data_IF_748566766933
#
_entry.id   IF_748566766933
#
_cell.length_a   1.000
_cell.length_b   1.000
_cell.length_c   1.000
_cell.angle_alpha   90.00
_cell.angle_beta   90.00
_cell.angle_gamma   90.00
#
_symmetry.space_group_name_H-M   'P 1'
#
loop_
_entity.id
_entity.type
_entity.pdbx_description
1 polymer ?
#
# COMPACT_ATOMS: atom_id res chain seq x y z
N UNK A 1 18.72 8.20 -1.56
CA UNK A 1 18.16 7.73 -2.37
C UNK A 1 17.79 6.82 -3.60
N UNK A 2 18.92 7.47 -4.69
CA UNK A 2 19.49 6.44 -5.78
C UNK A 2 19.23 4.81 -5.53
N UNK A 3 19.51 4.74 -4.35
CA UNK A 3 20.15 3.31 -3.77
C UNK A 3 19.17 2.59 -3.61
N UNK A 4 17.94 2.86 -2.96
CA UNK A 4 16.63 2.39 -2.51
C UNK A 4 16.01 1.86 -4.05
N UNK A 5 16.23 2.62 -5.24
CA UNK A 5 15.34 2.07 -6.35
C UNK A 5 16.22 0.92 -6.89
N UNK A 6 17.65 1.84 -6.91
CA UNK A 6 18.75 0.80 -7.54
C UNK A 6 18.96 -0.82 -6.82
N UNK A 7 17.90 -0.98 -5.43
CA UNK A 7 18.50 -2.57 -4.98
C UNK A 7 17.12 -3.06 -5.46
N UNK A 8 15.72 -2.29 -5.35
CA UNK A 8 14.48 -2.50 -5.84
C UNK A 8 14.65 -3.26 -7.50
N UNK A 9 15.14 -2.63 -8.25
CA UNK A 9 15.59 -3.44 -9.65
C UNK A 9 16.54 -4.21 -9.38
N UNK A 10 17.58 -4.46 -9.01
CA UNK A 10 18.71 -5.77 -8.77
C UNK A 10 18.34 -7.33 -7.95
N UNK A 11 16.85 -6.65 -6.83
CA UNK A 11 16.20 -7.88 -6.55
C UNK A 11 15.13 -8.70 -7.78
N UNK A 12 14.52 -7.41 -8.78
CA UNK A 12 13.66 -8.32 -9.43
C UNK A 12 14.44 -8.87 -10.51
N UNK A 13 15.07 -8.59 -10.75
CA UNK A 13 15.96 -9.22 -12.14
C UNK A 13 16.71 -10.01 -12.27
N UNK A 14 17.20 -10.73 -10.91
CA UNK A 14 17.47 -11.96 -10.41
C UNK A 14 16.72 -13.13 -10.20
N UNK A 15 17.14 -13.82 -10.87
CA UNK A 15 16.33 -15.21 -11.02
C UNK A 15 16.86 -16.45 -9.70
N UNK A 16 18.00 -15.83 -9.38
CA UNK A 16 18.83 -16.34 -8.51
C UNK A 16 18.41 -16.67 -7.09
N UNK A 17 17.63 -16.06 -7.08
CA UNK A 17 16.69 -16.46 -5.76
C UNK A 17 15.17 -17.54 -5.44
N UNK A 18 15.41 -18.35 -4.33
CA UNK A 18 13.97 -18.63 -4.12
C UNK A 18 12.94 -18.28 -2.94
N UNK A 19 13.90 -17.26 -2.81
CA UNK A 19 12.97 -16.30 -1.42
C UNK A 19 13.29 -15.14 -1.18
N UNK A 20 12.05 -14.15 -0.87
CA UNK A 20 13.24 -12.99 -0.11
C UNK A 20 12.79 -12.76 0.82
N UNK A 21 13.40 -12.53 2.15
CA UNK A 21 13.28 -12.16 2.99
C UNK A 21 13.83 -10.47 3.64
N UNK A 22 12.29 -9.64 4.19
CA UNK A 22 12.63 -8.32 4.34
C UNK A 22 12.50 -8.53 6.21
N UNK A 23 13.49 -7.51 6.64
CA UNK A 23 13.85 -7.53 8.02
C UNK A 23 13.36 -5.58 7.88
N UNK A 24 12.56 -5.11 8.90
CA UNK A 24 11.73 -4.22 9.26
C UNK A 24 10.11 -3.19 9.08
N UNK A 25 10.10 -2.85 8.91
CA UNK A 25 8.34 -1.92 9.70
C UNK A 25 7.85 -1.74 8.15
N UNK A 26 6.77 -1.36 8.07
CA UNK A 26 5.99 -1.05 6.81
C UNK A 26 6.20 -0.52 5.52
N UNK A 27 7.32 0.36 5.58
CA UNK A 27 8.32 0.56 4.09
C UNK A 27 9.29 -0.21 3.97
N UNK A 28 9.92 -1.40 4.34
CA UNK A 28 10.63 -2.69 4.03
C UNK A 28 9.57 -3.35 3.35
N UNK A 29 8.49 -3.49 4.50
CA UNK A 29 7.41 -4.42 3.87
C UNK A 29 7.23 -4.18 2.58
N UNK A 30 6.98 -3.12 2.40
CA UNK A 30 5.99 -2.63 1.28
C UNK A 30 7.55 -2.87 -0.35
N UNK A 31 8.53 -2.26 0.06
CA UNK A 31 9.60 -2.69 -1.27
C UNK A 31 9.25 -3.99 -1.47
N UNK A 32 9.54 -4.88 -0.49
CA UNK A 32 9.31 -6.16 -0.59
C UNK A 32 8.17 -6.71 -0.96
N UNK A 33 7.04 -6.41 -1.00
CA UNK A 33 6.22 -6.81 -1.75
C UNK A 33 6.22 -6.27 -3.38
N UNK A 34 6.26 -5.09 -3.53
CA UNK A 34 6.70 -4.90 -4.88
C UNK A 34 7.68 -5.46 -5.63
N UNK A 35 9.03 -5.75 -4.85
CA UNK A 35 9.74 -6.44 -5.59
C UNK A 35 9.83 -7.58 -5.83
N UNK A 36 8.41 -8.69 -5.10
CA UNK A 36 8.16 -10.06 -5.48
C UNK A 36 6.25 -10.13 -5.84
N UNK A 37 6.29 -9.04 -6.11
CA UNK A 37 4.36 -8.90 -6.65
C UNK A 37 4.17 -10.11 -7.75
N UNK A 38 3.48 -10.35 -7.95
CA UNK A 38 3.25 -11.56 -9.56
C UNK A 38 4.24 -12.18 -9.72
N UNK A 39 5.30 -12.59 -9.14
CA UNK A 39 6.63 -12.98 -9.43
C UNK A 39 6.41 -14.64 -9.13
N UNK A 40 5.61 -14.71 -8.07
CA UNK A 40 5.39 -16.31 -7.74
C UNK A 40 6.56 -16.60 -6.55
N UNK A 41 7.42 -15.64 -6.28
CA UNK A 41 8.69 -16.17 -5.16
C UNK A 41 7.92 -15.28 -3.60
N UNK A 42 8.40 -16.61 -2.77
CA UNK A 42 7.44 -16.61 -1.53
C UNK A 42 8.46 -14.87 -1.12
N UNK A 43 7.55 -14.58 0.17
CA UNK A 43 8.26 -13.03 0.63
C UNK A 43 8.31 -13.72 2.66
N UNK A 44 9.46 -14.16 3.50
CA UNK A 44 9.44 -13.75 4.30
C UNK A 44 9.37 -12.21 4.61
N UNK A 45 8.67 -12.36 6.31
CA UNK A 45 8.74 -10.68 6.78
C UNK A 45 9.11 -11.05 8.79
N UNK A 46 9.90 -9.96 8.63
CA UNK A 46 10.70 -10.54 10.15
C UNK A 46 10.10 -8.48 10.36
N UNK A 47 9.11 -8.19 10.97
CA UNK A 47 8.47 -7.39 11.38
C UNK A 47 8.79 -6.25 12.36
N UNK A 48 9.49 -5.47 12.11
CA UNK A 48 10.59 -4.83 13.65
C UNK A 48 10.46 -3.37 13.57
N UNK A 49 9.38 -2.95 12.69
CA UNK A 49 8.79 -1.40 12.97
C UNK A 49 8.00 -1.43 14.24
N UNK A 50 7.41 0.29 13.90
CA UNK A 50 6.82 0.58 14.67
C UNK A 50 4.96 0.25 14.82
N UNK A 51 4.53 0.16 13.21
CA UNK A 51 3.35 -0.07 12.71
C UNK A 51 3.21 -1.72 12.24
N UNK A 52 3.90 -2.28 11.75
CA UNK A 52 3.73 -3.43 11.11
C UNK A 52 2.60 -3.94 10.95
N UNK A 53 1.69 -3.10 10.27
CA UNK A 53 -0.08 -3.49 9.91
C UNK A 53 -0.32 -4.66 9.22
N UNK A 54 0.18 -4.74 8.14
CA UNK A 54 0.54 -5.92 6.90
C UNK A 54 0.79 -6.96 7.81
N UNK A 55 1.83 -7.06 8.26
CA UNK A 55 1.97 -8.02 9.35
C UNK A 55 0.81 -8.72 10.62
N UNK A 56 0.53 -7.66 11.10
CA UNK A 56 -1.05 -7.49 12.31
C UNK A 56 -1.74 -8.32 11.62
N UNK A 57 -2.28 -7.83 10.18
CA UNK A 57 -3.02 -8.34 9.23
C UNK A 57 -3.19 -10.17 9.19
N UNK A 58 -2.00 -10.30 8.84
CA UNK A 58 -1.68 -11.84 8.99
C UNK A 58 -1.32 -12.58 10.35
N UNK A 59 -1.47 -11.69 11.31
CA UNK A 59 -0.74 -12.88 12.49
C UNK A 59 0.36 -13.19 12.87
N UNK A 60 0.91 -12.11 11.57
CA UNK A 60 2.90 -12.90 11.76
C UNK A 60 3.18 -12.36 13.07
N UNK A 61 4.46 -12.64 13.67
CA UNK A 61 5.20 -12.12 15.34
C UNK A 61 5.75 -11.00 14.59
N UNK A 62 5.24 -9.63 15.73
CA UNK A 62 5.43 -8.35 15.57
C UNK A 62 6.89 -8.43 16.60
N UNK A 63 7.74 -7.59 15.95
CA UNK A 63 8.80 -7.42 17.23
C UNK A 63 9.15 -8.76 17.95
N UNK A 64 8.99 -9.38 17.55
CA UNK A 64 9.66 -10.77 17.71
C UNK A 64 10.95 -11.58 16.92
N UNK A 65 11.79 -11.08 16.90
CA UNK A 65 13.18 -11.29 15.14
C UNK A 65 13.31 -13.40 15.51
N UNK A 66 13.56 -13.78 16.96
CA UNK A 66 13.98 -14.83 16.78
C UNK A 66 12.70 -15.95 16.67
N UNK A 67 10.83 -15.35 17.03
CA UNK A 67 9.60 -16.42 16.58
C UNK A 67 9.69 -15.81 15.09
N UNK A 68 9.81 -14.86 14.36
CA UNK A 68 9.64 -14.60 13.00
C UNK A 68 10.78 -15.20 12.37
N UNK A 69 12.07 -14.93 12.56
CA UNK A 69 12.95 -16.15 11.90
C UNK A 69 12.40 -17.50 11.95
N UNK A 70 12.47 -18.48 12.84
CA UNK A 70 12.40 -19.43 13.30
C UNK A 70 10.41 -20.05 12.50
N UNK A 71 9.85 -18.58 12.17
CA UNK A 71 8.52 -19.21 11.74
C UNK A 71 9.02 -19.46 10.04
N UNK A 72 9.41 -18.17 9.79
CA UNK A 72 10.12 -18.48 8.29
C UNK A 72 10.85 -19.91 8.14
N UNK A 73 11.95 -20.00 8.63
CA UNK A 73 12.66 -21.10 8.39
C UNK A 73 12.13 -22.51 8.46
N UNK A 74 10.84 -22.48 8.85
CA UNK A 74 9.75 -23.61 9.40
C UNK A 74 8.93 -23.60 8.25
N UNK A 75 8.35 -22.52 7.65
CA UNK A 75 7.60 -22.21 6.61
C UNK A 75 8.30 -23.19 5.15
N UNK A 76 9.39 -22.85 5.29
CA UNK A 76 10.57 -22.76 4.00
C UNK A 76 10.82 -24.49 3.93
N UNK A 77 10.91 -25.08 4.95
CA UNK A 77 10.92 -26.50 5.23
C UNK A 77 10.03 -27.18 4.79
N UNK A 78 8.78 -26.92 5.15
CA UNK A 78 7.36 -27.65 4.74
C UNK A 78 6.75 -27.06 3.84
N UNK A 79 7.05 -25.80 2.92
CA UNK A 79 6.53 -25.36 1.52
C UNK A 79 5.21 -24.57 2.44
N UNK A 80 5.42 -24.09 3.51
CA UNK A 80 4.33 -23.26 4.05
C UNK A 80 3.67 -21.92 3.90
N UNK A 81 2.89 -21.28 2.54
CA UNK A 81 2.76 -20.17 2.37
C UNK A 81 1.15 -20.02 2.68
N UNK A 82 1.02 -18.86 2.91
CA UNK A 82 -0.56 -17.88 1.70
C UNK A 82 -0.49 -16.80 0.38
N UNK A 83 -1.32 -17.64 -0.45
CA UNK A 83 -1.42 -16.51 -1.47
C UNK A 83 -2.08 -15.41 -0.88
N UNK A 84 -1.41 -13.63 -0.83
CA UNK A 84 -2.40 -13.30 -0.26
C UNK A 84 -2.83 -11.81 -1.96
N UNK A 85 -3.44 -11.03 -1.74
CA UNK A 85 -4.28 -10.79 -2.83
C UNK A 85 -3.69 -9.24 -2.70
N UNK A 86 -3.33 -8.13 -3.69
CA UNK A 86 -2.80 -6.34 -3.73
C UNK A 86 -3.82 -5.85 -4.53
N UNK A 87 -3.79 -4.66 -3.87
CA UNK A 87 -4.20 -3.32 -4.94
C UNK A 87 -2.94 -3.12 -5.97
N UNK A 88 -3.49 -2.58 -7.03
CA UNK A 88 -2.32 -2.14 -8.09
C UNK A 88 -3.22 -0.64 -8.42
N UNK A 89 -2.22 0.05 -8.00
CA UNK A 89 -2.73 1.74 -8.82
C UNK A 89 -1.99 1.85 -10.51
N UNK A 90 -2.43 2.20 -10.90
CA UNK A 90 -2.40 2.93 -11.86
C UNK A 90 -3.00 4.09 -12.65
N UNK A 91 -2.03 4.97 -12.96
CA UNK A 91 -2.57 6.46 -13.38
C UNK A 91 -3.61 6.28 -14.70
N UNK A 92 -4.26 7.56 -14.55
CA UNK A 92 -4.75 7.93 -15.66
C UNK A 92 -4.91 8.60 -15.99
N UNK A 93 -5.04 9.04 -17.61
CA UNK A 93 -4.85 10.46 -18.04
C UNK A 93 -4.94 11.49 -17.04
N UNK A 94 -3.88 12.24 -16.56
CA UNK A 94 -3.57 13.46 -16.18
C UNK A 94 -3.45 12.90 -14.92
N UNK A 95 -3.18 12.28 -14.28
CA UNK A 95 -2.94 11.55 -13.14
C UNK A 95 -1.26 11.17 -13.43
N UNK A 96 -0.09 11.36 -12.02
CA UNK A 96 0.76 11.33 -12.30
C UNK A 96 1.35 11.17 -10.90
N UNK A 97 3.11 10.05 -10.47
CA UNK A 97 3.85 10.00 -9.87
C UNK A 97 4.16 11.42 -8.72
N UNK A 98 4.69 11.41 -7.54
CA UNK A 98 5.55 11.89 -7.01
C UNK A 98 6.83 11.34 -6.55
N UNK A 99 7.81 11.85 -5.89
CA UNK A 99 8.29 10.96 -5.19
C UNK A 99 8.31 10.30 -3.88
N UNK A 100 8.30 9.09 -3.84
CA UNK A 100 7.65 8.40 -3.15
C UNK A 100 8.07 8.70 -1.20
N UNK A 101 9.19 9.68 -1.15
CA UNK A 101 9.95 9.54 0.04
C UNK A 101 9.60 11.30 0.56
N UNK A 102 9.05 12.04 -0.72
CA UNK A 102 8.91 13.35 -0.10
C UNK A 102 7.75 14.34 -0.67
N UNK A 103 6.81 12.90 -1.28
CA UNK A 103 5.75 13.49 -1.78
C UNK A 103 6.01 15.25 -3.06
N UNK A 104 7.22 15.16 -3.49
CA UNK A 104 7.62 16.66 -4.21
C UNK A 104 6.79 15.98 -5.55
N UNK A 105 7.02 16.98 -6.27
CA UNK A 105 6.71 16.96 -8.04
C UNK A 105 8.51 15.99 -8.45
N UNK A 106 8.10 15.12 -9.31
CA UNK A 106 8.89 14.49 -9.86
C UNK A 106 9.53 15.58 -10.97
N UNK A 107 10.77 16.27 -11.37
CA UNK A 107 10.68 16.96 -12.15
C UNK A 107 9.96 16.14 -13.64
N UNK A 108 9.53 16.83 -14.46
CA UNK A 108 9.41 17.00 -15.94
C UNK A 108 10.25 16.94 -16.37
N UNK A 109 10.95 16.07 -17.44
CA UNK A 109 11.81 16.13 -18.41
C UNK A 109 11.00 16.97 -19.48
N UNK A 110 11.02 18.10 -19.77
CA UNK A 110 11.23 18.65 -20.95
C UNK A 110 11.80 17.63 -21.89
N UNK A 111 11.29 17.32 -23.36
CA UNK A 111 11.86 17.39 -24.40
C UNK A 111 12.54 17.84 -25.03
N UNK A 112 13.57 18.56 -24.08
CA UNK A 112 14.77 19.16 -24.81
C UNK A 112 15.57 17.07 -25.31
N UNK A 113 15.67 17.19 -26.49
CA UNK A 113 17.01 16.13 -26.88
C UNK A 113 17.93 15.99 -26.90
N UNK A 114 17.72 14.64 -25.47
CA UNK A 114 18.79 14.28 -24.80
C UNK A 114 19.55 13.59 -25.91
N UNK A 115 20.58 14.19 -26.84
CA UNK A 115 21.27 13.60 -27.57
C UNK A 115 22.06 12.38 -27.06
N UNK A 116 21.63 10.95 -27.42
CA UNK A 116 22.80 10.14 -26.97
C UNK A 116 24.05 10.27 -27.03
N UNK A 117 24.70 10.98 -26.49
CA UNK A 117 26.18 11.78 -26.39
C UNK A 117 26.25 12.82 -24.66
N UNK A 118 24.98 13.00 -24.37
CA UNK A 118 24.77 13.66 -23.14
C UNK A 118 25.01 12.34 -21.90
N UNK A 119 24.31 11.19 -22.10
CA UNK A 119 24.30 10.34 -21.61
C UNK A 119 25.33 9.00 -21.28
N UNK A 120 26.22 8.88 -22.80
CA UNK A 120 27.63 8.60 -22.43
C UNK A 120 28.30 9.21 -21.56
N UNK A 121 28.03 10.96 -21.68
CA UNK A 121 29.15 12.22 -20.60
C UNK A 121 28.80 11.44 -19.64
N UNK A 122 27.63 10.87 -18.71
CA UNK A 122 27.05 10.73 -17.45
C UNK A 122 27.38 9.13 -17.01
N UNK A 123 27.59 8.37 -17.66
CA UNK A 123 28.03 7.02 -17.57
C UNK A 123 29.55 6.83 -17.85
N UNK A 124 30.05 7.59 -17.97
CA UNK A 124 31.81 7.99 -17.99
C UNK A 124 32.64 6.68 -16.29
N UNK A 125 32.24 5.49 -16.34
CA UNK A 125 32.59 4.75 -15.45
C UNK A 125 34.06 4.51 -15.52
N UNK A 126 34.98 4.74 -14.79
CA UNK A 126 36.39 4.09 -14.56
C UNK A 126 36.88 3.26 -15.78
N UNK A 127 37.22 2.31 -16.53
CA UNK A 127 37.49 1.69 -17.77
C UNK A 127 38.36 0.68 -16.46
N UNK A 128 38.46 0.29 -15.36
CA UNK A 128 39.19 -0.97 -14.33
C UNK A 128 37.76 -1.50 -13.66
N UNK A 129 36.25 -0.81 -14.38
CA UNK A 129 35.23 -1.84 -13.41
C UNK A 129 34.72 -2.80 -14.30
N UNK A 130 35.47 -2.72 -15.86
CA UNK A 130 34.51 -3.40 -17.12
C UNK A 130 34.77 -4.85 -17.09
N UNK A 131 34.81 -5.86 -16.39
CA UNK A 131 34.76 -6.93 -15.84
C UNK A 131 33.72 -7.29 -15.57
N UNK A 132 33.02 -6.88 -14.83
CA UNK A 132 31.50 -7.75 -14.35
C UNK A 132 30.69 -7.14 -16.40
N UNK A 133 30.52 -8.61 -16.77
CA UNK A 133 29.73 -8.26 -18.16
C UNK A 133 28.26 -8.35 -17.93
N UNK A 134 27.65 -7.06 -17.52
CA UNK A 134 26.50 -6.63 -17.78
C UNK A 134 26.13 -5.53 -19.09
N UNK A 135 25.87 -6.71 -20.29
CA UNK A 135 25.13 -5.86 -21.01
C UNK A 135 24.02 -5.36 -20.84
N UNK A 136 24.05 -4.07 -20.59
CA UNK A 136 22.46 -3.26 -20.61
C UNK A 136 22.48 -2.88 -21.83
N UNK A 137 21.27 -4.14 -22.71
CA UNK A 137 20.42 -3.38 -23.49
C UNK A 137 19.21 -2.60 -23.11
N UNK A 138 19.10 -1.87 -24.30
CA UNK A 138 18.42 -0.69 -23.76
C UNK A 138 16.34 -1.11 -23.26
N UNK A 139 16.69 -2.17 -23.45
CA UNK A 139 15.00 -2.52 -23.55
C UNK A 139 14.32 -3.02 -22.05
N UNK A 140 15.44 -2.49 -20.88
CA UNK A 140 14.85 -2.87 -19.36
C UNK A 140 15.48 -0.84 -18.95
N UNK A 141 15.51 0.09 -19.30
CA UNK A 141 14.78 1.15 -19.15
C UNK A 141 14.12 1.44 -20.05
N UNK A 142 12.77 0.97 -18.76
CA UNK A 142 11.67 1.74 -19.04
C UNK A 142 11.78 2.91 -18.82
N UNK A 143 11.60 4.51 -19.93
CA UNK A 143 11.82 5.60 -19.90
C UNK A 143 12.21 6.11 -18.17
N UNK A 144 13.16 6.91 -17.83
CA UNK A 144 13.57 6.90 -16.76
C UNK A 144 13.22 8.06 -15.86
N UNK A 145 12.18 8.34 -16.88
CA UNK A 145 11.01 9.65 -16.22
C UNK A 145 9.74 9.61 -16.61
N UNK A 146 9.21 8.15 -16.54
CA UNK A 146 7.48 7.79 -16.73
C UNK A 146 7.19 8.49 -15.33
N UNK A 147 6.50 9.46 -15.72
CA UNK A 147 5.78 10.13 -14.65
C UNK A 147 4.22 8.84 -14.19
N UNK A 148 4.29 7.91 -14.84
CA UNK A 148 3.02 6.93 -14.78
C UNK A 148 2.77 6.40 -13.57
N UNK A 149 1.93 5.98 -13.18
CA UNK A 149 2.11 5.35 -11.69
C UNK A 149 1.78 3.72 -12.10
N UNK A 150 2.31 2.96 -11.27
CA UNK A 150 2.42 1.18 -11.76
C UNK A 150 2.70 1.00 -10.42
N UNK A 151 2.24 0.66 -8.92
CA UNK A 151 2.44 0.18 -7.82
C UNK A 151 1.48 -0.73 -7.29
N UNK A 152 2.16 -1.40 -6.96
CA UNK A 152 1.55 -2.86 -5.79
C UNK A 152 1.41 -1.83 -4.13
N UNK A 153 0.15 -2.18 -3.47
CA UNK A 153 0.41 -2.16 -2.29
C UNK A 153 -0.56 -3.26 -1.35
N UNK A 154 -0.03 -3.69 -0.56
CA UNK A 154 -0.32 -4.53 0.18
C UNK A 154 -1.27 -4.75 1.58
N UNK A 155 -1.30 -3.02 1.73
CA UNK A 155 -2.12 -2.47 2.94
C UNK A 155 -3.12 -1.73 2.60
N UNK A 156 -3.34 -0.40 2.25
CA UNK A 156 -4.53 0.87 2.32
C UNK A 156 -3.59 1.49 1.09
N UNK A 157 -4.61 2.33 0.34
CA UNK A 157 -4.43 3.47 -0.40
C UNK A 157 -4.95 4.08 0.06
N UNK A 158 -4.61 5.51 0.57
CA UNK A 158 -4.80 6.50 1.41
C UNK A 158 -5.10 8.01 0.58
N UNK A 159 -6.30 8.38 0.38
CA UNK A 159 -6.58 9.23 -0.71
C UNK A 159 -6.96 11.30 0.01
N UNK A 160 -7.23 11.16 1.17
CA UNK A 160 -7.82 11.87 2.14
C UNK A 160 -7.07 12.20 3.16
N UNK A 161 -7.91 12.16 4.58
CA UNK A 161 -7.69 12.45 5.77
C UNK A 161 -6.07 11.50 6.42
N UNK A 162 -5.96 10.18 6.33
CA UNK A 162 -5.56 9.21 6.23
C UNK A 162 -4.31 9.66 5.15
N UNK A 163 -3.97 9.73 3.84
CA UNK A 163 -2.89 10.45 4.03
C UNK A 163 -2.17 11.80 4.36
N UNK A 164 -3.49 12.35 5.19
CA UNK A 164 -2.31 13.82 5.71
C UNK A 164 -2.27 13.18 7.27
N UNK A 165 -2.78 12.65 7.26
CA UNK A 165 -2.50 11.76 9.34
C UNK A 165 -0.45 11.05 8.83
N UNK A 166 -0.74 10.30 7.78
CA UNK A 166 0.87 9.71 7.23
C UNK A 166 1.56 10.73 7.06
N UNK A 167 1.53 11.95 6.20
CA UNK A 167 2.14 12.83 5.82
C UNK A 167 2.51 13.57 6.67
N UNK A 168 1.90 13.72 8.01
CA UNK A 168 2.29 14.67 9.80
C UNK A 168 2.58 13.95 10.47
N UNK A 169 2.49 12.22 10.24
CA UNK A 169 3.05 11.70 10.75
C UNK A 169 4.67 10.70 10.27
N UNK A 170 5.25 11.18 9.21
CA UNK A 170 5.83 10.95 8.63
C UNK A 170 6.93 12.29 8.44
N UNK A 171 6.72 13.34 8.81
CA UNK A 171 7.27 14.73 9.81
C UNK A 171 7.79 15.35 10.83
N UNK A 172 6.93 14.27 11.59
CA UNK A 172 7.08 14.37 13.18
C UNK A 172 8.21 14.04 14.07
N UNK A 173 8.69 15.11 14.50
CA UNK A 173 9.84 14.36 15.45
C UNK A 173 9.72 13.79 16.70
N UNK A 174 8.79 12.86 16.93
CA UNK A 174 8.41 12.34 18.87
C UNK A 174 9.33 10.92 18.08
N UNK A 175 9.62 10.41 19.41
CA UNK A 175 10.01 9.36 19.58
C UNK A 175 10.02 8.09 18.99
N UNK A 176 8.65 8.04 19.31
CA UNK A 176 8.15 6.41 19.20
C UNK A 176 6.20 6.51 17.69
N UNK A 177 6.80 6.26 16.91
CA UNK A 177 6.11 5.99 15.96
C UNK A 177 4.42 5.67 15.91
N UNK A 178 3.77 5.27 16.61
CA UNK A 178 2.37 5.25 17.59
C UNK A 178 2.03 6.79 17.80
N UNK A 179 2.93 6.90 18.84
CA UNK A 179 2.76 8.61 19.36
C UNK A 179 2.54 9.10 18.21
N UNK A 180 3.91 9.32 17.25
CA UNK A 180 3.62 10.07 16.06
C UNK A 180 2.28 10.02 15.83
N UNK A 181 1.94 9.18 15.05
CA UNK A 181 0.77 9.16 14.43
C UNK A 181 -0.46 9.09 15.14
N UNK A 182 -0.72 8.83 16.39
CA UNK A 182 -2.08 9.15 17.47
C UNK A 182 -2.11 10.76 17.36
N UNK A 183 -0.92 11.19 17.66
CA UNK A 183 -0.61 12.88 17.88
C UNK A 183 -0.96 13.27 16.39
N UNK A 184 -0.53 13.09 15.44
CA UNK A 184 -0.59 13.39 13.93
C UNK A 184 -2.35 12.98 13.92
N UNK A 185 -3.31 12.06 14.05
CA UNK A 185 -4.40 11.61 14.05
C UNK A 185 -5.23 13.16 15.18
N UNK A 186 -5.15 13.52 15.91
CA UNK A 186 -5.63 14.50 16.77
C UNK A 186 -5.56 15.55 16.18
N UNK A 187 -4.22 16.09 15.72
CA UNK A 187 -4.75 17.44 14.61
C UNK A 187 -4.89 17.13 13.56
N UNK A 188 -5.17 16.48 12.82
CA UNK A 188 -5.62 16.25 11.22
C UNK A 188 -7.43 16.40 11.82
N UNK A 189 -7.80 15.75 12.70
CA UNK A 189 -8.93 15.69 12.87
C UNK A 189 -9.18 17.14 13.47
N UNK A 190 -8.68 18.00 14.02
CA UNK A 190 -9.56 19.32 14.28
C UNK A 190 -9.13 20.18 12.64
N UNK A 191 -8.57 19.93 11.56
CA UNK A 191 -8.02 20.52 10.24
C UNK A 191 -9.27 20.05 9.20
N UNK A 192 -10.04 19.12 9.36
CA UNK A 192 -10.64 18.12 8.45
C UNK A 192 -11.07 19.28 7.42
N UNK A 193 -10.40 18.65 5.93
CA UNK A 193 -11.43 19.16 4.49
C UNK A 193 -12.22 18.35 4.33
N UNK A 194 -12.86 18.62 3.40
CA UNK A 194 -14.37 17.87 2.78
C UNK A 194 -13.62 17.70 1.49
N UNK A 195 -12.89 16.47 0.94
CA UNK A 195 -12.00 16.66 -0.29
C UNK A 195 -12.97 15.74 -1.33
N UNK A 196 -13.37 15.93 -2.88
CA UNK A 196 -14.09 15.80 -3.63
C UNK A 196 -13.48 15.05 -4.40
N UNK A 197 -14.29 13.53 -4.67
CA UNK A 197 -13.77 12.37 -5.57
C UNK A 197 -15.01 12.00 -6.33
N UNK A 198 -14.85 11.74 -7.56
CA UNK A 198 -15.92 11.41 -8.36
C UNK A 198 -14.99 9.68 -8.68
N UNK A 199 -15.93 9.10 -8.27
CA UNK A 199 -15.50 7.47 -8.41
C UNK A 199 -16.65 6.44 -9.88
N UNK A 200 -15.81 5.84 -9.74
CA UNK A 200 -16.49 4.73 -10.97
C UNK A 200 -15.84 3.28 -10.41
N UNK A 201 -16.46 2.46 -10.05
CA UNK A 201 -16.38 1.29 -9.36
C UNK A 201 -17.34 0.08 -9.75
N UNK A 202 -16.21 -1.15 -9.72
CA UNK A 202 -17.07 -2.21 -10.57
C UNK A 202 -17.12 -3.01 -8.61
N UNK A 203 -18.50 -3.12 -8.23
CA UNK A 203 -18.48 -4.05 -7.29
C UNK A 203 -18.38 -5.50 -6.96
N UNK A 204 -18.52 -6.09 -6.13
CA UNK A 204 -17.68 -7.56 -5.70
C UNK A 204 -19.07 -8.52 -6.66
N UNK A 205 -20.51 -8.02 -7.17
CA UNK A 205 -21.35 -8.56 -7.54
C UNK A 205 -21.00 -8.45 -9.39
N UNK A 206 -20.29 -7.41 -9.64
CA UNK A 206 -20.12 -7.14 -10.93
C UNK A 206 -20.59 -5.86 -11.33
N UNK A 207 -21.68 -5.41 -10.32
CA UNK A 207 -22.37 -4.31 -10.70
C UNK A 207 -21.61 -3.21 -11.02
N UNK A 208 -21.86 -1.84 -11.28
CA UNK A 208 -21.30 -0.68 -11.72
C UNK A 208 -21.92 0.65 -10.65
N UNK A 209 -20.73 0.99 -9.75
CA UNK A 209 -21.20 2.37 -9.14
C UNK A 209 -20.31 4.03 -9.55
N UNK A 210 -21.22 4.77 -10.07
CA UNK A 210 -20.77 5.79 -10.42
C UNK A 210 -21.17 7.05 -9.89
N UNK A 211 -20.38 7.64 -8.74
CA UNK A 211 -21.07 9.18 -7.99
C UNK A 211 -20.11 9.66 -7.69
N UNK A 212 -20.11 10.92 -7.71
CA UNK A 212 -19.38 12.00 -6.46
C UNK A 212 -19.76 11.85 -5.16
N UNK A 213 -18.67 11.53 -4.20
CA UNK A 213 -18.38 11.26 -2.91
C UNK A 213 -17.22 13.12 -2.43
N UNK A 214 -17.98 13.59 -1.42
CA UNK A 214 -17.43 15.19 -0.77
C UNK A 214 -17.06 14.47 0.23
N UNK A 215 -16.26 13.67 0.98
CA UNK A 215 -15.51 13.19 2.16
C UNK A 215 -14.12 13.71 2.68
N UNK A 216 -14.16 13.38 4.22
CA UNK A 216 -12.36 13.58 4.29
C UNK A 216 -12.06 12.53 4.29
N UNK A 217 -12.15 11.55 3.98
CA UNK A 217 -11.79 10.10 4.42
C UNK A 217 -12.08 9.48 2.63
N UNK A 218 -11.19 8.46 2.06
CA UNK A 218 -11.24 7.99 1.01
C UNK A 218 -10.31 7.15 0.88
N UNK A 219 -10.07 5.93 1.55
CA UNK A 219 -9.79 4.80 1.61
C UNK A 219 -10.13 3.39 0.64
N UNK A 220 -8.91 2.57 -0.09
CA UNK A 220 -9.24 0.90 -0.55
C UNK A 220 -8.34 0.46 0.44
N UNK A 221 -8.59 -0.15 0.51
CA UNK A 221 -7.99 -1.68 1.51
C UNK A 221 -8.05 -2.50 1.44
N UNK A 222 -7.18 -3.15 1.42
CA UNK A 222 -6.29 -4.66 0.99
C UNK A 222 -6.27 -5.26 2.22
N UNK A 223 -5.91 -4.47 3.39
CA UNK A 223 -5.95 -5.31 5.11
C UNK A 223 -6.73 -4.67 5.75
N UNK A 224 -6.61 -5.08 7.28
CA UNK A 224 -7.92 -4.72 8.18
C UNK A 224 -7.21 -3.34 8.57
N UNK A 225 -5.58 -3.73 9.18
CA UNK A 225 -4.64 -2.39 10.12
C UNK A 225 -4.35 -1.04 9.34
N UNK A 226 -4.10 0.28 10.13
CA UNK A 226 -3.59 1.09 9.31
C UNK A 226 -2.86 1.68 10.38
N UNK A 227 -1.56 2.49 10.79
CA UNK A 227 -1.20 3.52 11.70
C UNK A 227 -1.15 2.70 12.90
N UNK A 228 -0.32 1.49 13.09
CA UNK A 228 -0.10 0.75 14.04
C UNK A 228 -0.95 -0.13 14.64
N UNK A 229 -2.19 -0.14 14.15
CA UNK A 229 -2.94 -1.14 14.70
C UNK A 229 -4.34 -0.78 14.64
N UNK A 230 -4.88 0.41 14.13
CA UNK A 230 -6.17 1.01 14.07
C UNK A 230 -6.84 -0.01 12.89
N UNK A 231 -7.87 -0.76 13.01
CA UNK A 231 -8.91 -1.38 12.30
C UNK A 231 -9.72 -0.68 11.68
N UNK A 232 -9.27 -0.07 10.25
CA UNK A 232 -10.29 1.12 9.30
C UNK A 232 -10.97 -0.22 8.55
N UNK A 233 -10.77 -1.58 8.47
CA UNK A 233 -11.17 -2.42 7.18
C UNK A 233 -11.16 -3.61 8.05
N UNK A 234 -12.35 -3.82 9.08
CA UNK A 234 -12.47 -5.43 9.88
C UNK A 234 -12.91 -5.84 9.09
N UNK A 235 -13.70 -6.10 7.75
CA UNK A 235 -14.07 -6.83 7.09
C UNK A 235 -12.60 -7.21 5.84
N UNK A 236 -12.26 -6.56 5.50
CA UNK A 236 -11.23 -6.82 4.69
C UNK A 236 -10.33 -8.21 4.71
N UNK A 237 -10.15 -9.03 3.56
CA UNK A 237 -9.90 -10.38 3.52
C UNK A 237 -8.59 -10.02 2.72
N UNK A 238 -7.64 -11.20 2.90
CA UNK A 238 -6.23 -11.11 1.84
C UNK A 238 -6.64 -12.37 0.52
N UNK A 239 -7.50 -12.90 0.50
CA UNK A 239 -7.58 -13.88 -0.51
C UNK A 239 -8.75 -13.94 -1.01
N UNK A 240 -9.40 -13.04 -0.99
CA UNK A 240 -10.84 -13.01 -1.97
C UNK A 240 -11.44 -12.20 -3.22
N UNK A 241 -10.13 -11.74 -3.62
CA UNK A 241 -10.01 -11.06 -4.83
C UNK A 241 -10.90 -9.67 -4.92
N UNK A 242 -10.80 -9.04 -3.55
CA UNK A 242 -11.92 -7.85 -3.57
C UNK A 242 -10.72 -6.77 -2.56
N UNK A 243 -11.34 -5.56 -2.65
CA UNK A 243 -10.58 -4.68 -2.19
C UNK A 243 -12.05 -3.78 -1.48
N UNK A 244 -11.85 -3.30 -0.30
CA UNK A 244 -12.78 -2.51 0.44
C UNK A 244 -12.31 -0.72 0.40
N UNK A 245 -13.81 -0.42 -0.15
CA UNK A 245 -13.31 1.11 0.02
C UNK A 245 -14.38 1.38 0.74
N UNK A 246 -13.78 2.73 1.70
CA UNK A 246 -14.08 2.81 3.38
C UNK A 246 -14.17 4.74 2.72
N UNK A 247 -15.31 5.14 2.96
CA UNK A 247 -15.58 6.71 3.04
C UNK A 247 -16.14 6.95 4.58
N UNK A 248 -16.20 8.65 4.57
CA UNK A 248 -16.91 9.26 5.93
C UNK A 248 -18.38 9.88 4.65
N UNK A 249 -18.83 9.95 5.29
CA UNK A 249 -20.76 10.35 4.98
C UNK A 249 -20.93 11.73 5.62
N UNK A 250 -19.92 12.26 6.24
CA UNK A 250 -19.56 13.49 6.73
C UNK A 250 -18.56 13.78 7.77
N UNK A 251 -17.98 15.23 7.69
CA UNK A 251 -16.91 15.65 8.58
C UNK A 251 -17.87 15.34 10.21
N UNK A 252 -17.12 14.02 11.17
CA UNK A 252 -17.66 13.78 12.18
C UNK A 252 -17.75 15.06 13.44
N UNK A 253 -18.89 15.05 14.08
CA UNK A 253 -19.02 16.45 14.82
C UNK A 253 -18.01 15.49 16.40
N UNK A 254 -17.97 16.18 17.86
CA UNK A 254 -16.84 15.73 18.55
C UNK A 254 -17.00 13.95 19.56
N UNK A 255 -18.58 14.57 19.40
CA UNK A 255 -19.00 13.05 19.89
C UNK A 255 -18.70 11.84 18.80
N UNK A 256 -19.16 11.96 17.67
CA UNK A 256 -18.85 10.80 16.60
C UNK A 256 -17.35 10.64 16.76
N UNK A 257 -16.44 11.52 16.61
CA UNK A 257 -15.31 11.74 16.98
C UNK A 257 -14.53 10.70 18.22
N UNK A 258 -14.75 10.62 19.19
CA UNK A 258 -14.99 9.98 20.05
C UNK A 258 -15.05 8.68 20.24
N UNK A 259 -16.78 8.49 19.76
CA UNK A 259 -17.14 7.33 19.32
C UNK A 259 -16.07 6.38 18.11
N UNK A 260 -15.68 7.35 17.49
CA UNK A 260 -14.75 6.22 16.02
C UNK A 260 -13.31 5.85 17.27
N UNK A 261 -12.74 6.57 17.67
CA UNK A 261 -11.75 6.74 18.50
C UNK A 261 -11.84 5.22 19.13
N UNK A 262 -12.46 5.32 20.38
CA UNK A 262 -12.91 4.24 20.93
C UNK A 262 -13.24 2.59 20.41
N UNK A 263 -13.36 3.04 19.31
CA UNK A 263 -13.79 1.64 18.20
C UNK A 263 -12.61 1.49 17.30
N UNK A 264 -11.42 2.40 17.31
CA UNK A 264 -10.36 2.29 16.51
C UNK A 264 -9.66 0.86 16.59
N UNK A 265 -9.83 0.56 17.69
CA UNK A 265 -8.77 -0.94 18.36
C UNK A 265 -9.45 -2.47 18.45
N UNK A 266 -10.84 -2.21 17.99
CA UNK A 266 -11.81 -3.20 17.96
C UNK A 266 -12.68 -3.91 16.99
N UNK A 267 -12.27 -3.37 16.14
CA UNK A 267 -12.99 -3.85 14.83
C UNK A 267 -14.28 -3.07 14.80
N UNK A 268 -14.78 -2.47 15.31
CA UNK A 268 -16.16 -1.61 15.44
C UNK A 268 -16.39 -0.31 14.43
N UNK A 269 -14.88 -0.11 13.93
CA UNK A 269 -14.94 1.31 13.56
C UNK A 269 -16.19 1.75 11.88
N UNK A 270 -16.38 0.84 11.55
CA UNK A 270 -17.65 0.93 10.45
C UNK A 270 -18.99 0.30 11.04
N UNK A 271 -19.07 0.72 12.46
CA UNK A 271 -20.27 0.10 12.87
C UNK A 271 -20.63 1.57 13.25
N UNK A 272 -19.77 2.59 13.23
CA UNK A 272 -20.30 4.11 13.36
C UNK A 272 -21.07 4.91 12.33
N UNK A 273 -21.72 5.32 12.26
CA UNK A 273 -22.91 5.74 11.51
C UNK A 273 -22.11 7.04 10.35
N UNK A 274 -20.69 7.39 10.81
CA UNK A 274 -19.65 8.17 10.00
C UNK A 274 -19.68 7.42 8.71
N UNK A 275 -19.29 6.19 9.07
CA UNK A 275 -18.45 5.20 7.60
C UNK A 275 -19.31 5.10 6.96
N UNK A 276 -19.48 4.73 5.45
CA UNK A 276 -19.60 4.10 4.61
C UNK A 276 -18.74 3.15 4.04
N UNK A 277 -18.99 1.73 3.76
CA UNK A 277 -18.63 0.52 3.45
C UNK A 277 -18.75 -0.12 2.12
N UNK A 278 -18.52 -0.31 1.12
CA UNK A 278 -18.38 -1.15 -0.07
C UNK A 278 -17.08 -2.21 -0.57
N UNK A 279 -17.16 -3.44 -0.90
CA UNK A 279 -16.67 -4.55 -2.01
C UNK A 279 -16.52 -4.22 -3.07
N UNK A 280 -15.25 -3.87 -3.64
CA UNK A 280 -14.88 -3.91 -5.24
C UNK A 280 -13.89 -4.79 -5.29
N UNK A 281 -13.86 -4.76 -6.74
CA UNK A 281 -12.80 -5.72 -7.56
C UNK A 281 -11.91 -4.56 -8.32
N UNK A 282 -12.51 -3.03 -8.96
CA UNK A 282 -11.51 -1.84 -9.42
C UNK A 282 -12.47 -0.89 -9.02
N UNK A 283 -12.13 0.40 -9.38
CA UNK A 283 -12.49 1.57 -8.60
C UNK A 283 -11.14 2.53 -9.89
N UNK A 284 -12.21 3.13 -10.42
CA UNK A 284 -11.50 4.48 -10.84
C UNK A 284 -11.78 5.69 -9.75
N UNK A 285 -10.88 6.74 -9.56
CA UNK A 285 -10.89 7.55 -8.65
C UNK A 285 -10.25 8.58 -9.49
N UNK A 286 -11.51 9.96 -9.77
CA UNK A 286 -10.62 11.41 -10.13
C UNK A 286 -11.46 12.51 -8.82
N UNK A 287 -10.74 13.58 -9.38
CA UNK A 287 -11.53 14.50 -8.42
C UNK A 287 -12.90 15.05 -9.41
N UNK A 288 -13.68 15.48 -8.15
CA UNK A 288 -15.21 16.10 -8.41
C UNK A 288 -14.74 17.03 -8.43
N UNK A 289 -16.19 17.84 -9.64
CA UNK A 289 -16.49 19.13 -9.39
C UNK A 289 -16.45 19.95 -8.12
N UNK A 290 -17.30 19.83 -7.58
CA UNK A 290 -17.19 20.08 -5.49
C UNK A 290 -16.65 19.26 -4.86
N UNK A 291 -16.12 20.36 -3.75
CA UNK A 291 -15.34 19.47 -2.59
C UNK A 291 -14.18 20.37 -2.67
N UNK A 292 -13.08 20.15 -1.33
CA UNK A 292 -12.25 20.71 -1.90
C UNK A 292 -10.45 19.76 -2.42
N UNK A 293 -9.65 20.52 -3.11
CA UNK A 293 -8.82 19.15 -3.93
C UNK A 293 -8.21 18.10 -3.04
N UNK A 294 -8.04 16.94 -3.38
CA UNK A 294 -7.63 15.77 -2.64
C UNK A 294 -6.41 16.15 -2.72
N UNK A 295 -5.05 15.59 -1.41
CA UNK A 295 -4.07 15.11 -0.72
C UNK A 295 -3.26 14.63 -2.09
N UNK A 296 -2.07 15.04 -2.09
CA UNK A 296 -0.92 13.66 -2.67
C UNK A 296 -1.15 12.43 -2.12
N UNK A 297 -1.82 11.47 -2.70
CA UNK A 297 -2.34 9.74 -2.19
C UNK A 297 -1.33 8.70 -1.87
N UNK A 298 -1.12 8.21 -0.50
CA UNK A 298 -0.44 7.22 -0.28
C UNK A 298 -0.96 5.83 -0.60
N UNK A 299 0.23 5.34 -0.05
CA UNK A 299 0.01 3.91 -0.30
C UNK A 299 1.03 2.95 0.42
N UNK A 300 0.40 2.34 1.57
CA UNK A 300 1.16 1.36 2.51
C UNK A 300 2.45 2.56 3.32
N UNK A 301 1.96 3.99 3.45
CA UNK A 301 2.55 4.80 4.08
C UNK A 301 3.80 5.67 3.24
N UNK A 302 3.36 5.17 1.85
CA UNK A 302 4.40 6.11 0.76
C UNK A 302 3.96 7.07 0.49
N UNK A 303 4.58 7.95 -0.44
CA UNK A 303 3.27 8.54 -1.78
C UNK A 303 3.61 8.01 -2.79
N UNK A 304 2.77 8.24 -3.29
CA UNK A 304 2.69 7.70 -4.87
C UNK A 304 2.11 8.85 -6.05
N UNK A 305 1.35 9.52 -5.63
CA UNK A 305 1.16 10.91 -6.87
C UNK A 305 -0.37 11.34 -6.60
N UNK A 306 -0.76 12.21 -7.59
CA UNK A 306 -1.80 12.56 -7.61
C UNK A 306 -2.91 11.69 -8.52
N UNK A 307 -4.10 12.23 -8.27
CA UNK A 307 -5.52 11.42 -9.06
C UNK A 307 -5.53 12.36 -10.72
N UNK A 308 -6.08 11.84 -11.57
CA UNK A 308 -7.06 10.67 -11.63
C UNK A 308 -6.29 9.06 -11.48
N UNK A 309 -6.63 8.20 -10.79
CA UNK A 309 -5.80 6.53 -11.03
C UNK A 309 -7.54 5.44 -11.28
N UNK A 310 -6.73 4.51 -11.11
CA UNK A 310 -7.58 3.44 -11.28
C UNK A 310 -6.57 2.22 -10.35
N UNK A 311 -7.44 1.70 -9.40
CA UNK A 311 -6.87 0.65 -8.67
C UNK A 311 -7.84 -0.54 -9.05
N UNK A 312 -7.25 -1.95 -9.01
CA UNK A 312 -8.04 -2.93 -9.37
C UNK A 312 -7.12 -4.14 -8.27
N UNK A 313 -8.57 -4.75 -8.03
CA UNK A 313 -7.48 -5.94 -6.80
C UNK A 313 -6.82 -7.12 -7.65
N UNK A 314 -5.68 -7.60 -7.27
CA UNK A 314 -5.19 -8.60 -8.22
C UNK A 314 -4.54 -9.57 -7.32
N UNK A 315 -5.63 -10.58 -7.16
CA UNK A 315 -6.14 -11.74 -6.84
C UNK A 315 -4.71 -12.53 -6.29
N UNK A 316 -4.41 -13.22 -5.45
CA UNK A 316 -3.50 -14.03 -5.01
C UNK A 316 -1.83 -13.55 -5.95
N UNK A 317 -1.84 -12.15 -5.75
CA UNK A 317 -0.89 -11.46 -6.26
C UNK A 317 0.68 -11.94 -5.52
N UNK A 318 0.19 -11.93 -4.22
CA UNK A 318 1.79 -11.64 -3.40
C UNK A 318 1.97 -13.39 -2.64
N UNK A 319 2.91 -14.17 -2.63
CA UNK A 319 2.99 -15.32 -1.72
C UNK A 319 3.95 -15.16 -0.37
N UNK A 320 3.27 -15.18 0.80
CA UNK A 320 4.10 -14.97 1.91
C UNK A 320 4.10 -16.08 2.77
N UNK A 321 5.76 -16.45 3.52
CA UNK A 321 5.90 -17.18 4.33
C UNK A 321 5.05 -17.01 5.31
N UNK A 322 4.28 -18.02 5.76
CA UNK A 322 3.55 -18.48 7.17
C UNK A 322 4.29 -19.49 7.97
N UNK A 323 3.89 -19.67 9.17
CA UNK A 323 3.88 -21.01 10.15
C UNK A 323 2.94 -21.95 9.62
N UNK A 324 2.66 -23.36 9.64
CA UNK A 324 1.47 -23.73 8.79
C UNK A 324 0.29 -23.82 9.47
N UNK A 325 0.73 -23.39 11.31
CA UNK A 325 -0.56 -23.40 11.88
C UNK A 325 -1.50 -21.67 11.16
N UNK A 326 -0.61 -20.52 11.11
CA UNK A 326 -1.13 -19.54 10.57
C UNK A 326 -1.96 -20.02 9.03
N UNK A 327 -1.01 -20.55 8.42
CA UNK A 327 -1.83 -20.60 7.06
C UNK A 327 -3.32 -21.92 7.30
N UNK A 328 -3.57 -23.02 8.03
CA UNK A 328 -4.30 -23.46 9.06
C UNK A 328 -5.31 -21.75 9.50
N UNK A 329 -5.45 -21.23 10.25
CA UNK A 329 -5.82 -20.38 10.83
C UNK A 329 -6.55 -19.36 9.79
N UNK A 330 -6.16 -18.89 8.27
CA UNK A 330 -6.22 -17.98 7.49
C UNK A 330 -7.09 -18.90 6.56
N UNK A 331 -7.01 -20.11 6.39
CA UNK A 331 -7.90 -20.94 5.61
C UNK A 331 -9.39 -21.09 5.86
N UNK A 332 -9.72 -21.04 7.84
CA UNK A 332 -10.78 -21.43 8.53
C UNK A 332 -11.59 -20.10 8.29
N UNK A 333 -10.99 -19.17 8.75
CA UNK A 333 -11.51 -17.69 8.25
C UNK A 333 -12.26 -17.32 7.17
N UNK A 334 -11.60 -18.26 5.85
CA UNK A 334 -12.20 -18.07 4.94
C UNK A 334 -13.59 -18.93 4.43
N UNK A 335 -13.25 -19.84 5.07
CA UNK A 335 -14.34 -21.39 5.15
C UNK A 335 -15.76 -20.55 5.76
N UNK A 336 -15.37 -20.28 7.10
CA UNK A 336 -16.72 -19.60 8.14
C UNK A 336 -17.75 -18.58 7.48
N UNK A 337 -16.65 -17.67 7.12
CA UNK A 337 -17.15 -16.33 6.60
C UNK A 337 -17.77 -16.74 5.28
N UNK A 338 -17.53 -17.38 3.91
CA UNK A 338 -17.84 -17.84 2.86
C UNK A 338 -19.72 -18.16 3.04
N UNK A 339 -19.81 -19.07 4.31
CA UNK A 339 -21.14 -20.17 4.95
C UNK A 339 -22.05 -18.90 5.61
N UNK A 340 -21.64 -17.73 5.75
CA UNK A 340 -22.44 -16.42 7.03
C UNK A 340 -22.43 -15.83 6.02
N UNK A 341 -22.01 -15.45 4.71
CA UNK A 341 -22.53 -14.53 3.29
C UNK A 341 -23.79 -15.93 2.37
N UNK A 342 -24.13 -17.35 3.21
CA UNK A 342 -24.99 -18.18 1.99
C UNK A 342 -26.21 -18.66 2.77
N UNK A 343 -25.73 -17.46 4.49
CA UNK A 343 -27.21 -17.61 5.51
C UNK A 343 -27.58 -16.66 5.36
#
# INVERSE_FOLDING_TARGET
KAIRRQRQMCIRDRDEYDYLVVVGGDGMIALGTNAVGCSGKPLGIVATGSGNDFARGLELPVNRVETAVDGIVGAMMRGSHIDVDMGLVTSLPGGYAVDSSTGDELPRVQEAAVTAHTVRGLLAVDPLQSNMGLDFTDEYLGEPNSLDINRYYAGMLSCGLDASINDRANHSHLPNGTLRYFAAVLVELTHMKRYGYHIKATLADGSMDERDIISPLLTVANSRHIGGGIEVSPYSRFSDGLLDLIWMDHVPNFVECAEAISHAYNGRLLASKVFGWQRIREIEISRADDGDEPPVFMADGEYIGHLPVKVTAQSRALRVLVPPAVAEAQARDGEEQTLEAIA
#
